data_IF_403510988357
#
_entry.id   IF_403510988357
#
_cell.length_a   1.000
_cell.length_b   1.000
_cell.length_c   1.000
_cell.angle_alpha   90.00
_cell.angle_beta   90.00
_cell.angle_gamma   90.00
#
_symmetry.space_group_name_H-M   'P 1'
#
loop_
_entity.id
_entity.type
_entity.pdbx_description
1 polymer ?
#
# COMPACT_ATOMS: atom_id res chain seq x y z
N UNK A 1 -2.93 4.98 -2.79
CA UNK A 1 -3.38 4.91 -1.48
C UNK A 1 -3.17 5.86 -0.92
N UNK A 2 -3.87 6.32 0.33
CA UNK A 2 -3.67 7.45 1.16
C UNK A 2 -2.37 7.23 1.55
N UNK A 3 -2.27 9.18 2.22
CA UNK A 3 -0.72 9.34 2.02
C UNK A 3 -0.47 8.89 3.88
N UNK A 4 -1.33 9.20 4.44
CA UNK A 4 -1.89 9.48 6.15
C UNK A 4 -1.58 7.58 6.50
N UNK A 5 -1.61 6.49 5.15
CA UNK A 5 -1.61 5.48 6.11
C UNK A 5 -0.18 4.73 5.96
N UNK A 6 0.84 5.49 5.49
CA UNK A 6 2.17 5.18 4.88
C UNK A 6 3.06 6.21 5.85
N UNK A 7 3.07 4.58 7.54
CA UNK A 7 4.09 5.40 8.27
C UNK A 7 5.69 6.09 8.45
N UNK A 8 5.80 4.97 7.12
CA UNK A 8 7.36 5.03 6.78
C UNK A 8 7.75 4.57 5.55
N UNK A 9 8.80 4.94 5.01
CA UNK A 9 8.93 3.83 3.65
C UNK A 9 9.33 2.57 3.97
N UNK A 10 10.30 2.29 5.05
CA UNK A 10 10.10 0.91 5.43
C UNK A 10 9.16 -0.12 5.56
N UNK A 11 7.71 0.49 6.05
CA UNK A 11 7.02 -0.32 6.23
C UNK A 11 6.31 -0.52 5.08
N UNK A 12 6.46 0.55 4.03
CA UNK A 12 6.02 0.39 2.55
C UNK A 12 6.41 -0.48 1.75
N UNK A 13 8.13 -0.81 1.61
CA UNK A 13 8.84 -2.07 1.50
C UNK A 13 8.65 -2.91 1.76
N UNK A 14 8.51 -3.17 2.86
CA UNK A 14 8.16 -4.36 3.95
C UNK A 14 6.39 -5.32 3.59
N UNK A 15 5.83 -4.14 3.17
CA UNK A 15 4.19 -4.41 2.70
C UNK A 15 4.18 -4.49 1.50
N UNK A 16 5.26 -4.38 0.23
CA UNK A 16 5.19 -4.44 -0.56
C UNK A 16 6.15 -6.00 -0.34
N UNK A 17 6.92 -6.24 -0.37
CA UNK A 17 7.66 -7.64 -0.44
C UNK A 17 6.86 -8.64 0.28
N UNK A 18 6.37 -8.41 1.17
CA UNK A 18 4.87 -9.57 2.04
C UNK A 18 3.88 -9.37 1.06
N UNK A 19 3.58 -8.68 0.50
CA UNK A 19 2.39 -9.03 -0.84
C UNK A 19 2.91 -9.55 -1.64
N UNK A 20 4.04 -9.59 -2.82
CA UNK A 20 4.57 -10.02 -3.83
C UNK A 20 4.76 -11.58 -3.18
N UNK A 21 5.33 -11.79 -1.94
CA UNK A 21 5.63 -13.13 -1.96
C UNK A 21 4.72 -14.12 -1.44
N UNK A 22 3.51 -13.32 -1.00
CA UNK A 22 2.36 -13.70 -0.15
C UNK A 22 1.39 -14.41 -2.12
N UNK A 23 1.39 -12.82 -2.77
CA UNK A 23 1.00 -13.56 -4.33
C UNK A 23 1.98 -14.80 -4.88
N UNK A 24 3.07 -15.11 -4.88
CA UNK A 24 3.42 -15.74 -6.06
C UNK A 24 3.55 -17.22 -4.81
N UNK A 25 3.14 -17.39 -3.43
CA UNK A 25 3.01 -18.61 -2.73
C UNK A 25 1.78 -19.05 -3.07
N UNK A 26 0.75 -18.68 -3.87
CA UNK A 26 -0.77 -19.14 -3.67
C UNK A 26 -1.66 -18.37 -2.94
N UNK A 27 -1.92 -17.34 -2.32
CA UNK A 27 -2.83 -16.28 -1.83
C UNK A 27 -3.87 -16.54 -2.60
N UNK A 28 -4.85 -16.66 -1.79
CA UNK A 28 -6.26 -16.60 -2.46
C UNK A 28 -6.73 -15.21 -3.10
N UNK A 29 -5.98 -13.66 -2.51
CA UNK A 29 -5.94 -12.67 -3.39
C UNK A 29 -4.79 -12.58 -4.17
N UNK A 30 -5.25 -12.36 -5.00
CA UNK A 30 -4.26 -12.60 -6.69
C UNK A 30 -3.53 -10.86 -6.90
N UNK A 31 -4.44 -9.56 -6.06
CA UNK A 31 -4.14 -8.94 -6.62
C UNK A 31 -3.24 -8.00 -5.71
N UNK A 32 -1.74 -7.78 -5.98
CA UNK A 32 -0.83 -7.22 -5.01
C UNK A 32 -1.32 -6.01 -4.56
N UNK A 33 -1.40 -5.48 -5.18
CA UNK A 33 -2.47 -3.88 -4.79
C UNK A 33 -3.31 -3.78 -3.41
N UNK A 34 -3.89 -4.46 -3.70
CA UNK A 34 -4.93 -5.25 -2.32
C UNK A 34 -4.13 -5.44 -1.24
N UNK A 35 -3.27 -6.75 -1.60
CA UNK A 35 -2.22 -7.11 -0.40
C UNK A 35 -1.97 -6.30 0.23
N UNK A 36 -0.93 -5.28 -0.62
CA UNK A 36 -0.31 -3.82 -0.01
C UNK A 36 -1.01 -3.01 0.88
N UNK A 37 -2.37 -2.50 1.06
CA UNK A 37 -3.46 -2.13 1.26
C UNK A 37 -3.74 -2.95 2.80
N UNK A 38 -3.64 -4.60 2.40
CA UNK A 38 -3.75 -5.44 4.01
C UNK A 38 -3.00 -5.04 4.63
N UNK A 39 -1.69 -5.25 4.19
CA UNK A 39 -0.52 -5.26 5.04
C UNK A 39 -0.26 -3.69 6.04
N UNK A 40 -0.28 -3.02 5.08
CA UNK A 40 -0.61 -1.17 5.60
C UNK A 40 -1.45 -1.42 6.99
N UNK A 41 -2.89 -1.30 6.19
CA UNK A 41 -4.25 -1.21 7.24
C UNK A 41 -4.02 -2.70 8.72
N UNK A 42 -3.07 -3.23 8.90
CA UNK A 42 -2.98 -4.65 9.40
C UNK A 42 -4.55 -4.82 9.84
N UNK A 43 -5.01 -5.44 8.75
CA UNK A 43 -6.43 -6.20 8.25
C UNK A 43 -6.41 -7.01 7.04
N UNK A 44 -7.19 -7.77 7.69
CA UNK A 44 -7.04 -9.34 6.89
C UNK A 44 -8.16 -9.30 5.84
N UNK A 45 -9.73 -8.31 5.87
CA UNK A 45 -10.38 -7.63 5.75
C UNK A 45 -10.29 -7.21 4.00
N UNK A 46 -10.43 -7.23 2.88
CA UNK A 46 -10.21 -6.71 1.53
C UNK A 46 -11.23 -5.21 1.73
N UNK A 47 -12.12 -5.03 2.09
CA UNK A 47 -13.24 -3.77 2.39
C UNK A 47 -12.71 -3.24 3.07
N UNK A 48 -11.94 -3.67 4.41
CA UNK A 48 -11.74 -2.31 5.14
C UNK A 48 -9.91 -2.15 5.37
N UNK A 49 -9.36 -2.96 4.52
CA UNK A 49 -8.45 -2.28 3.76
C UNK A 49 -8.43 -0.99 2.51
N UNK A 50 -9.20 -1.66 1.80
CA UNK A 50 -9.33 -0.21 1.08
C UNK A 50 -10.43 0.93 1.32
N UNK A 51 -11.21 0.71 2.56
CA UNK A 51 -11.88 1.81 3.02
C UNK A 51 -10.87 2.74 3.82
N UNK A 52 -10.05 2.35 4.73
CA UNK A 52 -8.98 2.39 5.60
C UNK A 52 -7.91 3.04 4.47
N UNK A 53 -7.04 2.58 3.59
CA UNK A 53 -6.09 3.04 3.48
C UNK A 53 -6.35 2.93 1.62
N UNK A 54 -7.63 3.01 0.97
CA UNK A 54 -7.44 3.07 -0.53
C UNK A 54 -7.53 4.55 -0.69
N UNK A 55 -7.91 5.25 -1.85
CA UNK A 55 -7.86 6.36 -2.28
C UNK A 55 -9.48 6.61 -2.51
N UNK A 56 -9.95 7.76 -1.68
CA UNK A 56 -11.83 8.17 -1.96
C UNK A 56 -11.60 9.46 -2.35
N UNK A 57 -13.07 9.72 -2.76
CA UNK A 57 -13.24 10.83 -3.31
C UNK A 57 -13.39 12.26 -2.66
N UNK A 58 -12.08 13.07 -2.64
CA UNK A 58 -12.28 14.23 -1.70
C UNK A 58 -10.96 13.85 -1.49
N UNK A 59 -9.74 13.13 -1.77
CA UNK A 59 -8.51 12.65 -0.83
C UNK A 59 -7.78 13.91 -1.96
N UNK A 60 -6.86 14.68 -1.62
CA UNK A 60 -6.11 15.96 -2.40
C UNK A 60 -4.76 15.39 -2.63
N UNK A 61 -4.24 13.90 -2.10
CA UNK A 61 -3.02 13.73 -2.31
C UNK A 61 -2.93 12.26 -1.86
N UNK A 62 -2.48 11.24 -3.19
CA UNK A 62 -1.94 10.05 -2.68
C UNK A 62 -0.82 9.79 -3.12
N UNK A 63 -0.38 8.33 -2.57
CA UNK A 63 0.49 7.52 -2.91
C UNK A 63 0.52 6.73 -3.98
N UNK A 64 1.09 6.88 -5.34
CA UNK A 64 1.00 5.44 -6.16
C UNK A 64 1.91 5.21 -6.33
N UNK A 65 1.96 3.26 -6.33
CA UNK A 65 2.70 2.43 -5.95
C UNK A 65 2.76 1.36 -7.76
N UNK A 66 3.99 1.55 -8.48
CA UNK A 66 3.81 1.13 -9.46
C UNK A 66 5.24 0.24 -9.81
N UNK A 67 5.38 -0.66 -10.94
CA UNK A 67 6.47 -1.46 -10.97
C UNK A 67 7.62 -0.82 -12.24
N UNK A 68 6.95 0.01 -12.77
CA UNK A 68 8.08 0.74 -14.32
C UNK A 68 7.69 2.24 -13.78
N UNK A 69 8.16 3.24 -14.68
CA UNK A 69 7.87 4.32 -14.23
C UNK A 69 7.20 5.13 -15.88
N UNK A 70 7.54 3.81 -16.51
CA UNK A 70 6.05 3.92 -17.92
C UNK A 70 4.78 4.31 -17.16
N UNK A 71 4.58 3.06 -16.38
CA UNK A 71 3.06 3.14 -15.28
C UNK A 71 2.69 4.41 -15.65
N UNK A 72 3.56 5.11 -14.60
CA UNK A 72 3.40 6.48 -13.83
C UNK A 72 3.07 7.36 -15.37
N UNK A 73 3.65 7.61 -16.28
CA UNK A 73 3.39 8.21 -17.82
C UNK A 73 2.16 8.01 -18.06
N UNK A 74 1.87 6.67 -18.60
CA UNK A 74 0.43 6.38 -18.57
C UNK A 74 -0.69 6.63 -17.99
N UNK A 75 -0.68 6.33 -16.21
CA UNK A 75 -1.45 7.22 -15.33
C UNK A 75 -1.90 8.08 -15.32
N UNK A 76 -0.90 9.27 -15.19
CA UNK A 76 -0.87 10.78 -15.82
C UNK A 76 -1.36 11.10 -16.98
N UNK A 77 -1.07 10.76 -17.99
CA UNK A 77 -2.03 10.76 -19.42
C UNK A 77 -3.58 10.66 -19.29
N UNK A 78 -3.99 9.49 -18.48
CA UNK A 78 -5.38 9.11 -17.94
C UNK A 78 -5.64 10.18 -17.51
N UNK A 79 -4.78 10.69 -16.36
CA UNK A 79 -5.54 11.32 -15.06
C UNK A 79 -4.68 12.75 -15.23
N UNK A 80 -5.09 13.81 -16.12
CA UNK A 80 -4.60 14.86 -16.27
C UNK A 80 -4.75 15.84 -14.98
N UNK A 81 -5.57 15.72 -14.90
CA UNK A 81 -6.26 16.70 -13.26
C UNK A 81 -5.12 16.19 -12.24
N UNK A 82 -4.84 14.62 -11.98
CA UNK A 82 -3.05 14.50 -11.22
C UNK A 82 -2.02 15.23 -11.40
N UNK A 83 -1.09 15.81 -11.17
CA UNK A 83 0.23 15.95 -10.74
C UNK A 83 1.16 15.60 -9.76
N UNK A 84 2.01 14.80 -10.63
CA UNK A 84 3.60 14.10 -9.59
C UNK A 84 4.06 15.44 -8.54
N UNK A 85 4.20 14.99 -7.69
CA UNK A 85 4.99 16.22 -5.98
C UNK A 85 5.54 14.79 -5.88
N UNK A 86 6.86 14.91 -5.50
CA UNK A 86 7.48 14.70 -4.44
C UNK A 86 7.10 14.92 -2.88
N UNK A 87 6.20 14.60 -2.76
CA UNK A 87 6.12 13.98 -0.98
C UNK A 87 6.93 13.50 -0.23
N UNK A 88 7.78 14.32 1.07
CA UNK A 88 8.30 13.67 1.86
C UNK A 88 7.44 12.30 2.46
N UNK A 89 8.07 11.13 2.84
CA UNK A 89 7.30 10.19 3.33
C UNK A 89 8.40 10.19 4.48
N UNK A 90 7.84 10.42 5.82
CA UNK A 90 8.59 10.65 6.93
C UNK A 90 9.91 9.68 7.21
N UNK A 91 10.95 9.43 7.64
CA UNK A 91 11.77 8.71 8.18
C UNK A 91 10.92 7.87 9.60
N UNK A 92 12.07 6.58 9.45
CA UNK A 92 11.30 6.08 10.80
C UNK A 92 11.24 6.60 12.19
N UNK A 93 10.46 6.67 13.46
CA UNK A 93 10.66 6.66 14.28
C UNK A 93 10.13 5.75 14.99
N UNK A 94 9.71 4.60 15.12
CA UNK A 94 8.97 3.21 15.59
C UNK A 94 8.13 2.26 14.66
N UNK A 95 9.84 1.03 14.83
CA UNK A 95 9.23 -0.15 14.01
C UNK A 95 8.19 -1.26 14.31
N UNK A 96 8.09 -1.34 15.87
CA UNK A 96 7.80 -2.64 16.55
C UNK A 96 6.12 -2.58 16.36
N UNK A 97 5.27 -1.73 16.30
CA UNK A 97 4.00 -1.81 16.60
C UNK A 97 3.93 -2.06 14.81
N UNK A 98 4.60 -1.94 13.61
CA UNK A 98 3.85 -2.11 12.14
C UNK A 98 4.07 -3.58 11.54
N UNK A 99 5.08 -3.99 12.20
CA UNK A 99 5.91 -5.05 11.86
C UNK A 99 5.10 -6.42 12.10
N UNK A 100 4.34 -5.78 14.20
CA UNK A 100 3.12 -6.57 15.00
C UNK A 100 2.12 -6.59 13.85
N UNK A 101 1.93 -5.48 13.33
CA UNK A 101 0.43 -5.43 12.53
C UNK A 101 0.62 -6.38 11.21
N UNK A 102 1.56 -6.12 10.55
CA UNK A 102 1.69 -6.76 9.38
C UNK A 102 2.04 -8.62 9.91
N UNK A 103 2.11 -9.08 10.74
CA UNK A 103 1.88 -10.35 11.15
C UNK A 103 1.35 -10.39 11.26
N UNK A 104 -0.03 -9.74 12.29
CA UNK A 104 -1.44 -10.43 11.93
C UNK A 104 -2.04 -10.86 10.65
N UNK A 105 -1.66 -10.02 9.50
CA UNK A 105 -2.21 -10.10 8.36
C UNK A 105 -1.97 -11.67 8.29
N UNK A 106 0.00 -12.22 8.31
CA UNK A 106 0.31 -13.33 7.92
C UNK A 106 -0.79 -14.62 8.39
N UNK A 107 -0.70 -14.28 9.82
CA UNK A 107 -1.37 -15.41 10.55
C UNK A 107 -2.57 -15.74 10.56
N UNK A 108 -3.67 -14.95 9.92
CA UNK A 108 -5.23 -15.27 9.31
C UNK A 108 -5.48 -15.35 8.07
N UNK A 109 -4.32 -15.16 7.15
CA UNK A 109 -4.66 -15.63 5.76
C UNK A 109 -3.86 -16.70 5.19
N UNK A 110 -3.28 -17.57 6.19
CA UNK A 110 -2.63 -19.15 6.05
C UNK A 110 -4.07 -19.27 6.41
#
# INVERSE_FOLDING_TARGET
MKLDCIASISALESAMERAIRRSENGSRIRDVGILILMYLCGCDQIQDAIKKCGVSAGDRSFALVYEDESDISDFISQFPEVSETQASIPADHSDDMIFERMSYVDSTLD
#
